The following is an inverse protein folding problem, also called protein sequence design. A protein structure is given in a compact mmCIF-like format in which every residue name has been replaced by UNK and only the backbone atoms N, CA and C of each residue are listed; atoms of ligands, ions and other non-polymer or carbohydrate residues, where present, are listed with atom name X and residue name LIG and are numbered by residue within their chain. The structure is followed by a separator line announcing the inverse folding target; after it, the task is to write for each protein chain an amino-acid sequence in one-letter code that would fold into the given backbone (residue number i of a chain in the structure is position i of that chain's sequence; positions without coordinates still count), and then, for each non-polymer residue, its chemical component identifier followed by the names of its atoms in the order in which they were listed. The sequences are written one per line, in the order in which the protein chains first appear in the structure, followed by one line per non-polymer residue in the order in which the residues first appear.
data_IF_042114949775
#
_entry.id   IF_042114949775
#
_cell.length_a   1.000
_cell.length_b   1.000
_cell.length_c   1.000
_cell.angle_alpha   90.00
_cell.angle_beta   90.00
_cell.angle_gamma   90.00
#
_symmetry.space_group_name_H-M   'P 1'
#
loop_
_entity.id
_entity.type
_entity.pdbx_description
1 polymer ?
#
# COMPACT_ATOMS: atom_id res chain seq x y z
N UNK A 1 -25.54 22.96 25.79
CA UNK A 1 -25.94 21.36 24.81
C UNK A 1 -25.32 21.33 23.80
N UNK A 2 -23.83 20.21 23.96
CA UNK A 2 -23.14 20.20 22.89
C UNK A 2 -23.86 19.43 22.20
N UNK A 3 -23.90 19.65 20.41
CA UNK A 3 -24.73 19.20 19.62
C UNK A 3 -24.18 17.82 19.28
N UNK A 4 -24.36 16.46 19.50
CA UNK A 4 -23.76 15.75 18.56
C UNK A 4 -23.20 15.78 17.42
N UNK A 5 -22.23 16.32 16.86
CA UNK A 5 -21.91 16.19 15.64
C UNK A 5 -21.81 14.62 15.15
N UNK A 6 -22.29 14.52 14.74
CA UNK A 6 -22.17 13.20 13.86
C UNK A 6 -21.02 13.21 12.71
N UNK A 7 -19.84 12.43 12.78
CA UNK A 7 -18.84 12.77 11.26
C UNK A 7 -19.13 11.97 10.24
N UNK A 8 -18.52 12.65 9.47
CA UNK A 8 -18.71 11.74 7.77
C UNK A 8 -17.93 11.03 7.89
N UNK A 9 -17.21 9.97 7.07
CA UNK A 9 -16.41 9.07 6.86
C UNK A 9 -16.67 9.23 5.55
N UNK A 10 -15.28 8.53 4.47
CA UNK A 10 -15.47 8.69 2.72
C UNK A 10 -14.41 7.11 3.06
N UNK A 11 -14.53 6.32 1.87
CA UNK A 11 -13.85 5.09 1.80
C UNK A 11 -14.04 4.78 0.42
N UNK A 12 -13.12 4.38 -0.20
CA UNK A 12 -13.02 3.52 -1.45
C UNK A 12 -13.21 2.05 -1.15
N UNK A 13 -13.90 1.44 -1.39
CA UNK A 13 -13.87 -0.51 -1.59
C UNK A 13 -13.64 -0.99 -2.98
N UNK A 14 -13.45 -1.76 -3.14
CA UNK A 14 -13.22 -2.90 -4.45
C UNK A 14 -13.85 -4.01 -4.16
N UNK A 15 -14.87 -4.11 -4.08
CA UNK A 15 -15.64 -5.48 -3.86
C UNK A 15 -14.80 -6.70 -4.80
N UNK A 16 -13.95 -7.59 -4.65
CA UNK A 16 -13.84 -9.17 -4.87
C UNK A 16 -12.18 -8.78 -5.80
N UNK A 17 -11.52 -7.27 -5.02
CA UNK A 17 -10.39 -7.53 -5.30
C UNK A 17 -9.65 -7.91 -3.74
N UNK A 18 -8.61 -8.60 -3.80
CA UNK A 18 -7.68 -9.69 -3.17
C UNK A 18 -7.72 -8.41 -2.23
N UNK A 19 -7.02 -7.05 -2.22
CA UNK A 19 -7.07 -6.25 -1.30
C UNK A 19 -7.91 -5.07 -0.68
N UNK A 20 -9.35 -6.04 -1.18
CA UNK A 20 -10.37 -4.98 -0.30
C UNK A 20 -10.26 -4.94 0.59
N UNK A 21 -10.19 -3.63 1.42
CA UNK A 21 -10.07 -3.29 2.85
C UNK A 21 -11.35 -3.03 3.37
N UNK A 22 -12.58 -3.50 2.68
CA UNK A 22 -13.82 -3.36 3.31
C UNK A 22 -14.70 -4.18 4.47
N UNK A 23 -13.87 -5.36 4.78
CA UNK A 23 -13.89 -6.26 6.09
C UNK A 23 -13.64 -5.16 7.46
N UNK A 24 -12.24 -4.52 7.16
CA UNK A 24 -11.97 -3.98 8.28
C UNK A 24 -12.60 -2.28 8.49
N UNK A 25 -13.21 -1.70 7.49
CA UNK A 25 -13.61 -0.70 7.59
C UNK A 25 -15.20 -0.51 7.89
N UNK A 26 -15.73 -1.57 7.31
CA UNK A 26 -17.04 -1.88 8.24
C UNK A 26 -16.98 -2.51 10.34
N UNK A 27 -15.71 -3.19 10.17
CA UNK A 27 -15.29 -3.46 11.38
C UNK A 27 -15.13 -2.02 12.71
N UNK A 28 -14.32 -0.93 11.97
CA UNK A 28 -14.45 0.37 12.68
C UNK A 28 -15.83 1.20 12.77
N UNK A 29 -16.38 0.88 11.72
CA UNK A 29 -17.53 1.82 11.85
C UNK A 29 -18.72 0.97 12.68
N UNK A 30 -18.28 -0.11 12.74
CA UNK A 30 -19.69 -0.55 13.86
C UNK A 30 -19.16 -0.21 15.30
N UNK A 31 -18.15 0.16 15.78
CA UNK A 31 -17.92 0.82 17.05
C UNK A 31 -17.56 2.35 16.82
N UNK A 32 -19.02 2.72 15.98
CA UNK A 32 -18.60 4.72 15.82
C UNK A 32 -19.54 5.03 15.86
N UNK A 33 -19.62 6.45 16.15
CA UNK A 33 -21.36 6.82 15.54
C UNK A 33 -20.81 7.89 14.56
N UNK A 34 -21.00 7.38 13.27
CA UNK A 34 -20.40 8.20 12.32
C UNK A 34 -21.37 7.56 10.85
N UNK A 35 -21.03 8.68 9.73
CA UNK A 35 -22.20 8.52 8.39
C UNK A 35 -21.14 8.12 7.68
N UNK A 36 -20.97 7.08 7.07
CA UNK A 36 -20.05 6.53 6.32
C UNK A 36 -20.97 6.59 5.19
N UNK A 37 -19.59 6.98 3.89
CA UNK A 37 -20.10 6.76 2.60
C UNK A 37 -19.19 6.11 1.79
N UNK A 38 -19.58 5.53 0.75
CA UNK A 38 -18.59 4.84 0.54
C UNK A 38 -18.74 4.73 -1.33
N UNK A 39 -17.65 4.67 -2.15
CA UNK A 39 -17.38 4.73 -3.24
C UNK A 39 -16.89 3.51 -3.77
N UNK A 40 -17.29 2.67 -5.54
CA UNK A 40 -16.41 1.74 -5.72
C UNK A 40 -16.01 1.96 -7.03
N UNK A 41 -14.60 2.20 -7.02
CA UNK A 41 -14.32 2.91 -8.15
C UNK A 41 -13.74 1.47 -9.26
N UNK A 42 -14.50 1.46 -10.21
CA UNK A 42 -14.31 0.70 -11.53
C UNK A 42 -13.43 0.49 -12.54
N UNK A 43 -13.20 -0.03 -13.39
CA UNK A 43 -11.91 0.47 -14.47
C UNK A 43 -12.59 1.42 -15.62
N UNK A 44 -13.73 1.35 -16.02
CA UNK A 44 -14.46 2.73 -16.74
C UNK A 44 -14.59 3.30 -16.12
N UNK A 45 -15.48 3.51 -15.10
CA UNK A 45 -15.29 5.27 -14.01
C UNK A 45 -13.79 5.67 -13.51
N UNK A 46 -12.54 4.95 -13.24
CA UNK A 46 -11.46 5.17 -13.55
C UNK A 46 -10.98 5.59 -15.00
N UNK A 47 -11.38 5.36 -15.65
CA UNK A 47 -10.79 5.84 -17.38
C UNK A 47 -11.20 7.06 -17.55
N UNK A 48 -12.59 7.18 -17.32
CA UNK A 48 -13.28 8.13 -17.59
C UNK A 48 -12.71 9.34 -17.08
N UNK A 49 -12.41 9.46 -16.18
CA UNK A 49 -11.88 10.51 -14.48
C UNK A 49 -10.69 10.98 -14.63
N UNK A 50 -9.69 10.15 -15.53
CA UNK A 50 -8.89 10.15 -15.76
C UNK A 50 -7.95 11.51 -15.99
N UNK A 51 -8.33 12.19 -17.24
CA UNK A 51 -8.37 13.25 -17.77
C UNK A 51 -8.48 14.51 -16.41
N UNK A 52 -9.35 14.40 -15.80
CA UNK A 52 -9.95 15.00 -14.71
C UNK A 52 -8.70 15.23 -13.46
N UNK A 53 -8.44 13.86 -12.78
CA UNK A 53 -7.12 13.38 -11.90
C UNK A 53 -6.18 13.98 -12.50
N UNK A 54 -5.83 14.19 -14.10
CA UNK A 54 -4.65 14.59 -14.23
C UNK A 54 -4.83 16.15 -14.61
N UNK A 55 -5.67 16.92 -15.01
CA UNK A 55 -5.97 17.96 -14.42
C UNK A 55 -5.66 18.85 -13.19
N UNK A 56 -6.55 18.27 -12.11
CA UNK A 56 -6.27 18.19 -10.56
C UNK A 56 -4.64 18.24 -10.01
N UNK A 57 -4.23 17.02 -10.62
CA UNK A 57 -2.69 16.50 -9.90
C UNK A 57 -2.04 17.73 -10.20
N UNK A 58 -1.54 18.19 -11.59
CA UNK A 58 -0.83 18.84 -12.25
C UNK A 58 0.06 18.06 -12.64
N UNK A 59 0.33 17.02 -12.44
CA UNK A 59 1.58 15.90 -12.75
C UNK A 59 1.42 14.34 -13.41
N UNK A 60 1.77 14.16 -14.31
CA UNK A 60 1.88 12.68 -13.97
C UNK A 60 1.81 11.68 -13.00
N UNK A 61 1.16 10.71 -12.69
CA UNK A 61 1.40 9.87 -11.60
C UNK A 61 0.93 8.43 -12.35
N UNK A 62 1.72 7.20 -11.49
CA UNK A 62 2.11 5.96 -11.80
C UNK A 62 1.31 5.25 -11.10
N UNK A 63 0.53 5.35 -10.22
CA UNK A 63 -0.85 4.53 -9.27
C UNK A 63 -2.19 4.89 -9.49
N UNK A 64 -2.66 3.90 -9.68
CA UNK A 64 -4.13 4.46 -9.42
C UNK A 64 -5.12 4.47 -8.18
N UNK A 65 -3.94 4.17 -6.93
CA UNK A 65 -4.68 5.00 -5.54
C UNK A 65 -4.53 5.72 -5.87
N UNK A 66 -3.99 7.32 -6.80
CA UNK A 66 -4.63 8.33 -6.90
C UNK A 66 -5.82 8.63 -7.13
N UNK A 67 -6.34 7.96 -8.50
CA UNK A 67 -7.80 7.99 -8.81
C UNK A 67 -8.49 7.57 -7.78
N UNK A 68 -8.20 6.52 -6.91
CA UNK A 68 -9.33 6.18 -5.93
C UNK A 68 -9.60 6.97 -5.15
N UNK A 69 -8.90 7.92 -4.41
CA UNK A 69 -8.21 8.82 -3.91
C UNK A 69 -9.35 10.33 -4.23
N UNK A 70 -9.04 10.48 -5.70
CA UNK A 70 -9.40 11.33 -6.53
C UNK A 70 -11.17 10.90 -6.36
N UNK A 71 -11.40 9.70 -6.34
CA UNK A 71 -13.07 9.66 -5.99
C UNK A 71 -13.51 9.44 -4.85
N UNK A 72 -12.59 9.82 -3.99
CA UNK A 72 -13.07 10.04 -2.46
C UNK A 72 -13.51 11.09 -2.19
N UNK A 73 -12.20 12.13 -2.92
CA UNK A 73 -12.74 13.53 -2.53
C UNK A 73 -14.23 13.56 -3.90
N UNK A 74 -14.09 13.13 -4.47
CA UNK A 74 -15.41 14.04 -5.59
C UNK A 74 -16.49 13.69 -4.37
N UNK A 75 -16.46 12.13 -3.81
CA UNK A 75 -17.95 11.96 -3.27
C UNK A 75 -17.72 12.75 -1.81
N UNK A 76 -17.11 13.19 -1.31
CA UNK A 76 -17.00 14.21 0.14
C UNK A 76 -17.31 15.12 -0.35
N UNK A 77 -16.95 15.96 -1.45
CA UNK A 77 -17.67 17.74 -2.17
C UNK A 77 -19.19 17.27 -2.07
N UNK A 78 -19.27 16.20 -3.05
CA UNK A 78 -21.31 15.88 -3.58
C UNK A 78 -21.82 15.85 -1.94
N UNK A 79 -21.18 15.32 -0.89
CA UNK A 79 -21.77 15.32 0.71
C UNK A 79 -21.89 16.52 1.49
N UNK A 80 -21.06 18.02 0.85
CA UNK A 80 -20.80 19.10 0.97
C UNK A 80 -19.71 18.87 2.31
N UNK A 81 -18.74 18.21 2.16
CA UNK A 81 -17.49 17.81 3.05
C UNK A 81 -16.55 18.91 2.44
N UNK A 82 -15.67 19.86 2.56
CA UNK A 82 -14.89 20.83 1.77
C UNK A 82 -13.04 20.67 2.22
N UNK A 83 -13.74 19.69 3.95
CA UNK A 83 -12.24 19.67 4.67
C UNK A 83 -12.01 18.14 5.09
N UNK A 84 -10.81 17.02 4.43
CA UNK A 84 -10.90 15.97 5.08
C UNK A 84 -9.65 16.05 5.98
N UNK A 85 -9.85 14.47 6.98
CA UNK A 85 -8.85 14.47 7.56
C UNK A 85 -8.44 13.10 7.03
N UNK A 86 -7.07 13.62 6.42
CA UNK A 86 -6.77 12.04 5.82
C UNK A 86 -6.00 10.96 7.04
N UNK A 87 -6.20 9.64 6.54
CA UNK A 87 -5.10 8.50 6.94
C UNK A 87 -3.58 8.54 6.34
N UNK A 88 -3.43 9.02 5.53
CA UNK A 88 -2.09 9.34 4.94
C UNK A 88 -1.01 9.28 5.28
N UNK A 89 0.26 8.98 6.10
CA UNK A 89 1.60 8.60 6.85
C UNK A 89 1.15 7.81 7.89
N UNK A 90 0.06 7.00 8.00
CA UNK A 90 -0.16 6.00 9.11
C UNK A 90 0.87 4.65 8.90
N UNK A 91 1.30 5.03 7.45
CA UNK A 91 1.68 3.28 7.34
C UNK A 91 3.41 3.65 7.35
N UNK A 92 3.75 4.82 7.30
CA UNK A 92 5.13 5.45 7.39
C UNK A 92 5.80 5.48 9.24
N UNK A 93 4.25 5.63 10.00
CA UNK A 93 4.49 6.34 11.43
C UNK A 93 4.29 4.55 12.16
N UNK A 94 3.32 3.68 11.36
CA UNK A 94 3.10 2.35 12.04
C UNK A 94 3.86 1.44 11.55
N UNK A 95 4.97 1.67 10.61
CA UNK A 95 6.22 0.55 10.17
C UNK A 95 4.80 -0.78 8.90
N UNK A 96 3.89 0.07 8.34
CA UNK A 96 2.94 -0.77 7.45
C UNK A 96 3.58 -1.53 6.43
N UNK A 97 4.64 -0.69 6.00
CA UNK A 97 5.48 -1.66 4.54
C UNK A 97 6.23 -2.47 5.17
N UNK A 98 6.29 -3.53 4.26
CA UNK A 98 7.18 -4.50 4.44
C UNK A 98 8.16 -4.57 3.79
N UNK A 99 8.74 -3.61 3.56
CA UNK A 99 10.11 -3.13 3.22
C UNK A 99 10.35 -2.72 4.79
N UNK A 100 10.59 -1.69 5.53
CA UNK A 100 10.65 -1.55 7.02
C UNK A 100 10.94 -2.47 7.65
N UNK A 101 9.91 -3.76 7.61
CA UNK A 101 10.09 -4.99 8.51
C UNK A 101 11.74 -5.50 7.92
N UNK A 102 11.68 -5.49 6.74
CA UNK A 102 12.44 -6.50 6.23
C UNK A 102 14.07 -5.79 7.02
N UNK A 103 14.17 -4.50 6.34
CA UNK A 103 15.29 -3.58 7.34
C UNK A 103 15.75 -3.42 8.64
N UNK A 104 14.26 -3.59 9.62
CA UNK A 104 14.37 -3.90 10.71
C UNK A 104 14.70 -5.35 11.43
N UNK A 105 14.47 -6.12 10.61
CA UNK A 105 15.21 -7.38 10.48
C UNK A 105 16.55 -7.81 10.48
N UNK A 106 16.93 -7.17 9.44
CA UNK A 106 18.26 -7.27 8.84
C UNK A 106 19.71 -6.74 10.07
N UNK A 107 18.87 -5.23 10.52
CA UNK A 107 19.53 -4.74 11.38
C UNK A 107 19.26 -5.80 12.93
N UNK A 108 18.50 -6.41 13.55
CA UNK A 108 18.55 -7.63 14.42
C UNK A 108 19.30 -8.57 14.31
N UNK A 109 19.45 -9.07 13.17
CA UNK A 109 20.43 -9.96 12.67
C UNK A 109 21.63 -9.97 12.54
N UNK A 110 22.09 -8.31 12.75
CA UNK A 110 23.76 -7.63 12.90
C UNK A 110 23.17 -7.61 13.97
N UNK A 111 22.89 -7.26 14.80
CA UNK A 111 23.19 -6.56 16.48
C UNK A 111 23.05 -7.40 17.44
N UNK A 112 21.42 -8.55 17.27
CA UNK A 112 21.18 -9.90 18.29
C UNK A 112 20.75 -11.08 17.86
N UNK A 113 21.83 -11.90 17.31
CA UNK A 113 20.55 -13.02 16.69
C UNK A 113 19.91 -13.96 17.73
N UNK A 114 19.77 -13.50 18.90
CA UNK A 114 18.54 -14.18 19.89
C UNK A 114 17.06 -13.27 19.54
N UNK A 115 17.08 -11.86 19.45
CA UNK A 115 16.16 -11.21 19.00
C UNK A 115 15.56 -10.73 17.77
N UNK A 116 16.79 -11.21 16.86
CA UNK A 116 16.45 -11.61 15.40
C UNK A 116 15.22 -12.90 15.52
N UNK A 117 15.61 -13.63 16.24
CA UNK A 117 15.15 -15.04 16.18
C UNK A 117 13.34 -14.72 16.68
N UNK A 118 13.39 -13.91 18.34
CA UNK A 118 12.26 -13.72 18.40
C UNK A 118 11.20 -13.01 17.65
N UNK A 119 11.91 -11.88 16.73
CA UNK A 119 11.20 -11.42 15.72
C UNK A 119 10.45 -12.26 14.77
N UNK A 120 11.06 -12.93 14.36
CA UNK A 120 11.12 -14.03 13.39
C UNK A 120 9.66 -14.74 13.28
N UNK A 121 9.97 -15.47 14.88
CA UNK A 121 8.94 -16.51 15.23
C UNK A 121 7.83 -15.79 15.48
N UNK A 122 7.50 -14.29 15.84
CA UNK A 122 6.67 -13.59 16.02
C UNK A 122 6.12 -13.00 14.53
N UNK A 123 6.61 -12.97 13.81
CA UNK A 123 6.30 -12.39 12.43
C UNK A 123 5.38 -13.54 12.21
N UNK A 124 6.40 -14.86 11.86
CA UNK A 124 5.18 -16.12 11.40
C UNK A 124 3.74 -16.37 12.25
N UNK A 125 3.80 -16.29 13.44
CA UNK A 125 2.68 -16.39 14.66
C UNK A 125 1.75 -15.37 13.94
N UNK A 126 1.98 -14.17 13.98
CA UNK A 126 0.91 -12.89 12.84
C UNK A 126 0.22 -13.62 12.13
N UNK A 127 1.44 -13.87 11.01
CA UNK A 127 0.95 -13.89 9.48
C UNK A 127 -0.05 -15.65 9.36
N UNK A 128 0.74 -16.17 10.19
CA UNK A 128 -0.38 -17.71 9.82
C UNK A 128 -1.89 -17.36 10.14
N UNK A 129 -2.14 -16.17 10.92
CA UNK A 129 -3.89 -16.27 11.06
C UNK A 129 -4.13 -14.99 9.92
N UNK A 130 -2.96 -14.27 9.33
CA UNK A 130 -3.61 -13.55 8.28
C UNK A 130 -3.82 -14.06 7.34
N UNK A 131 -4.73 -13.26 6.09
CA UNK A 131 -4.68 -13.91 4.66
C UNK A 131 -3.77 -13.39 3.59
N UNK A 132 -2.43 -12.54 4.75
CA UNK A 132 -1.50 -12.02 3.53
C UNK A 132 -0.15 -13.18 4.15
N UNK A 133 -0.15 -13.52 2.99
CA UNK A 133 1.26 -14.29 2.54
C UNK A 133 2.68 -13.94 3.44
N UNK A 134 3.00 -14.54 4.24
CA UNK A 134 4.27 -13.34 4.31
C UNK A 134 5.38 -13.50 3.31
N UNK A 135 5.97 -12.37 2.94
CA UNK A 135 6.97 -12.71 2.39
C UNK A 135 7.86 -12.86 3.19
N UNK A 136 8.58 -14.13 3.35
CA UNK A 136 9.46 -14.46 3.71
C UNK A 136 10.93 -13.67 3.70
N UNK A 137 11.83 -12.47 4.62
CA UNK A 137 12.87 -12.13 4.30
C UNK A 137 13.55 -12.98 3.65
N UNK A 138 13.31 -12.77 2.19
CA UNK A 138 14.01 -13.58 1.39
C UNK A 138 15.15 -12.84 0.85
N UNK A 139 16.60 -12.79 0.38
CA UNK A 139 17.25 -12.12 -0.45
C UNK A 139 16.51 -12.10 -1.74
N UNK A 140 16.73 -10.93 -2.97
CA UNK A 140 16.67 -10.78 -4.14
C UNK A 140 16.75 -11.86 -4.50
N UNK A 141 18.25 -12.79 -4.65
CA UNK A 141 18.88 -14.34 -4.78
C UNK A 141 17.67 -15.34 -4.71
N UNK A 142 16.69 -15.19 -3.54
CA UNK A 142 15.57 -15.89 -3.79
C UNK A 142 14.49 -16.06 -5.07
N UNK A 143 14.06 -14.72 -5.24
CA UNK A 143 13.22 -14.85 -6.34
C UNK A 143 13.69 -14.65 -7.31
N UNK A 144 15.00 -14.75 -7.91
CA UNK A 144 15.97 -14.54 -8.92
C UNK A 144 16.33 -16.30 -9.08
N UNK A 145 16.38 -17.50 -8.25
CA UNK A 145 16.17 -18.74 -7.99
C UNK A 145 15.16 -19.25 -8.42
N UNK A 146 13.80 -18.74 -7.93
CA UNK A 146 12.51 -18.66 -8.15
C UNK A 146 12.24 -19.33 -9.29
N UNK A 147 12.32 -17.89 -9.89
CA UNK A 147 12.08 -17.45 -11.36
C UNK A 147 12.48 -18.30 -12.40
N UNK A 148 11.57 -18.61 -13.30
CA UNK A 148 11.69 -19.80 -14.87
C UNK A 148 13.09 -19.07 -15.40
N UNK A 149 13.72 -19.56 -16.48
CA UNK A 149 14.93 -19.42 -17.12
C UNK A 149 15.01 -18.01 -17.98
N UNK A 150 13.69 -18.05 -18.54
CA UNK A 150 13.45 -16.77 -19.60
C UNK A 150 13.90 -15.40 -18.81
N UNK A 151 13.33 -15.15 -17.36
CA UNK A 151 12.93 -14.04 -16.62
C UNK A 151 14.48 -14.00 -15.86
N UNK A 152 14.73 -15.50 -15.82
CA UNK A 152 16.23 -14.80 -14.96
C UNK A 152 17.56 -14.36 -16.06
N UNK A 153 17.45 -14.54 -17.15
CA UNK A 153 17.86 -14.30 -17.86
C UNK A 153 17.55 -12.55 -18.86
N UNK A 154 16.60 -12.69 -18.80
CA UNK A 154 16.23 -11.02 -18.64
C UNK A 154 16.37 -10.07 -17.49
N UNK A 155 16.29 -10.62 -16.39
CA UNK A 155 17.13 -9.91 -15.24
C UNK A 155 18.67 -9.64 -15.24
N UNK A 156 19.28 -10.50 -15.35
CA UNK A 156 20.43 -10.53 -15.94
C UNK A 156 21.18 -9.37 -17.00
N UNK A 157 20.07 -9.36 -17.91
CA UNK A 157 20.45 -8.50 -18.98
C UNK A 157 20.01 -6.97 -18.74
N UNK A 158 18.62 -7.11 -18.13
CA UNK A 158 18.96 -5.43 -17.09
C UNK A 158 19.90 -5.22 -16.48
N UNK A 159 20.07 -6.21 -15.24
CA UNK A 159 21.28 -5.53 -13.83
C UNK A 159 22.51 -5.17 -14.89
N UNK A 160 22.94 -5.73 -16.20
CA UNK A 160 24.30 -5.38 -16.98
C UNK A 160 23.88 -4.31 -17.72
N UNK A 161 22.88 -3.80 -18.06
CA UNK A 161 22.23 -2.81 -18.64
C UNK A 161 22.85 -1.46 -17.43
N UNK A 162 22.30 -2.04 -16.40
CA UNK A 162 21.99 -0.73 -15.17
C UNK A 162 23.67 -0.51 -14.81
N UNK A 163 24.53 -1.62 -14.69
CA UNK A 163 25.63 -1.47 -14.29
C UNK A 163 26.75 -0.94 -15.36
N UNK A 164 26.14 -0.85 -16.93
CA UNK A 164 27.39 -0.13 -17.90
C UNK A 164 27.23 1.29 -17.34
N UNK A 165 25.72 2.00 -17.17
CA UNK A 165 25.37 3.22 -17.02
C UNK A 165 25.69 3.85 -15.54
N UNK A 166 26.14 3.11 -15.01
CA UNK A 166 26.77 3.40 -13.32
C UNK A 166 27.91 3.34 -13.33
N UNK A 167 28.46 2.73 -14.66
CA UNK A 167 30.29 3.09 -14.32
C UNK A 167 30.73 4.08 -14.77
N UNK A 168 31.91 4.28 -13.46
CA UNK A 168 32.44 5.90 -13.52
C UNK A 168 32.90 6.44 -14.79
N UNK A 169 33.47 5.04 -15.18
CA UNK A 169 34.56 5.41 -17.03
C UNK A 169 33.56 5.75 -17.55
N UNK A 170 32.03 6.15 -17.85
CA UNK A 170 31.19 6.18 -19.16
C UNK A 170 30.84 7.90 -18.28
N UNK A 171 31.07 8.62 -17.47
CA UNK A 171 30.89 9.74 -17.26
C UNK A 171 32.01 10.40 -17.13
#
# INVERSE_FOLDING_TARGET
KSKSIRQSTFSAIFPGFEKDESHYINMLLSGLNVDPHFVAPDADTMLKELGNCYYHQEEPFGSASILAQYEVQKLAKQNNVTVLLDGQGADEILAGYHPFYRDFSKERERTSKPLYQQEVQAYQNFFQHSRINPVPPKDLKYYIRKMGGPVKDGLKKLHGYYRHYTDPQFT
#
